data_IF_243899499501
#
_entry.id   IF_243899499501
#
_cell.length_a   1.000
_cell.length_b   1.000
_cell.length_c   1.000
_cell.angle_alpha   90.00
_cell.angle_beta   90.00
_cell.angle_gamma   90.00
#
_symmetry.space_group_name_H-M   'P 1'
#
loop_
_entity.id
_entity.type
_entity.pdbx_description
1 polymer ?
#
# COMPACT_ATOMS: atom_id res chain seq x y z
N UNK A 1 0.65 6.27 -11.68
CA UNK A 1 0.80 5.09 -10.39
C UNK A 1 -0.38 5.60 -9.50
N UNK A 2 -0.66 6.70 -9.17
CA UNK A 2 -1.97 6.53 -9.04
C UNK A 2 -3.30 5.82 -9.27
N UNK A 3 -3.67 6.20 -10.33
CA UNK A 3 -4.53 5.41 -11.24
C UNK A 3 -4.72 3.97 -10.86
N UNK A 4 -2.64 3.00 -11.45
CA UNK A 4 -2.85 1.74 -10.86
C UNK A 4 -3.15 1.51 -9.46
N UNK A 5 -2.50 2.35 -8.49
CA UNK A 5 -3.32 1.55 -6.81
C UNK A 5 -5.01 2.10 -6.71
N UNK A 6 -5.30 3.00 -7.48
CA UNK A 6 -6.80 2.59 -7.87
C UNK A 6 -7.68 1.55 -8.41
N UNK A 7 -6.91 1.06 -9.49
CA UNK A 7 -7.52 -0.09 -9.63
C UNK A 7 -7.00 -1.71 -9.34
N UNK A 8 -6.33 -1.62 -7.66
CA UNK A 8 -6.22 -2.65 -7.05
C UNK A 8 -7.09 -3.03 -6.13
N UNK A 9 -7.76 -4.19 -5.92
CA UNK A 9 -8.74 -4.63 -4.66
C UNK A 9 -8.97 -3.39 -3.46
N UNK A 10 -7.96 -2.73 -3.30
CA UNK A 10 -8.38 -1.83 -2.05
C UNK A 10 -7.82 -0.20 -2.84
N UNK A 11 -8.69 0.54 -3.61
CA UNK A 11 -8.46 1.30 -4.20
C UNK A 11 -7.79 2.50 -3.94
N UNK A 12 -7.34 3.62 -4.71
CA UNK A 12 -6.77 4.55 -4.00
C UNK A 12 -6.96 6.42 -4.65
N UNK A 13 -8.34 6.14 -4.37
CA UNK A 13 -9.25 7.36 -5.15
C UNK A 13 -8.80 8.68 -4.70
N UNK A 14 -8.85 9.78 -5.75
CA UNK A 14 -8.24 10.55 -6.11
C UNK A 14 -9.23 11.62 -5.05
N UNK A 15 -8.39 13.02 -4.19
CA UNK A 15 -9.09 13.73 -3.48
C UNK A 15 -9.16 15.34 -4.29
N UNK A 16 -9.92 16.38 -3.72
CA UNK A 16 -9.81 17.40 -4.34
C UNK A 16 -8.99 18.14 -3.86
N UNK A 17 -8.22 17.72 -2.97
CA UNK A 17 -6.87 18.49 -2.84
C UNK A 17 -5.41 17.78 -3.40
N UNK A 18 -5.91 16.66 -3.65
CA UNK A 18 -4.44 16.07 -4.64
C UNK A 18 -4.05 15.55 -3.60
N UNK A 19 -4.30 15.41 -2.17
CA UNK A 19 -3.09 15.31 -1.25
C UNK A 19 -2.65 13.40 -1.51
N UNK A 20 -3.40 12.96 -2.28
CA UNK A 20 -3.04 11.68 -2.30
C UNK A 20 -1.99 11.88 -3.37
N UNK A 21 -1.51 12.22 -4.21
CA UNK A 21 -0.35 12.87 -5.08
C UNK A 21 1.12 13.40 -4.71
N UNK A 22 0.90 14.06 -3.45
CA UNK A 22 1.76 14.85 -2.55
C UNK A 22 2.41 13.48 -1.49
N UNK A 23 1.13 12.87 -1.35
CA UNK A 23 1.71 11.40 -0.42
C UNK A 23 2.40 9.99 -1.33
N UNK A 24 2.15 10.15 -2.67
CA UNK A 24 2.68 9.29 -3.23
C UNK A 24 4.37 10.06 -3.54
N UNK A 25 4.28 11.43 -3.75
CA UNK A 25 5.82 12.07 -4.02
C UNK A 25 6.57 12.29 -2.58
N UNK A 26 6.42 11.93 -1.98
CA UNK A 26 6.94 11.52 -0.55
C UNK A 26 7.63 10.24 -0.57
N UNK A 27 6.77 9.32 -0.67
CA UNK A 27 6.51 7.65 -0.90
C UNK A 27 7.26 6.90 -1.99
N UNK A 28 7.44 7.69 -3.25
CA UNK A 28 8.12 6.83 -4.29
C UNK A 28 9.27 8.24 -4.98
N UNK A 29 10.63 7.57 -5.45
CA UNK A 29 10.84 8.26 -6.64
C UNK A 29 10.57 7.61 -7.39
N UNK A 30 10.68 8.68 -8.69
CA UNK A 30 9.68 8.30 -10.03
C UNK A 30 10.10 7.31 -10.50
N UNK A 31 11.36 6.32 -10.50
CA UNK A 31 11.68 5.41 -11.22
C UNK A 31 10.29 4.16 -10.45
N UNK A 32 10.66 3.96 -8.70
CA UNK A 32 9.97 3.27 -7.82
C UNK A 32 8.60 3.38 -8.35
N UNK A 33 7.92 4.63 -8.54
CA UNK A 33 6.67 5.14 -8.96
C UNK A 33 6.28 4.02 -9.64
N UNK A 34 7.14 4.27 -11.41
CA UNK A 34 6.74 3.13 -12.30
C UNK A 34 7.12 2.49 -12.37
N UNK A 35 8.20 1.32 -11.35
CA UNK A 35 8.48 0.00 -11.46
C UNK A 35 7.16 -0.34 -10.60
N UNK A 36 6.23 0.05 -9.56
CA UNK A 36 5.37 0.18 -8.96
C UNK A 36 3.63 -0.34 -9.61
N UNK A 37 3.81 0.27 -10.90
CA UNK A 37 3.03 0.51 -11.99
C UNK A 37 2.86 -1.18 -12.18
N UNK A 38 3.89 -2.09 -12.15
CA UNK A 38 4.24 -3.18 -13.28
C UNK A 38 3.84 -4.20 -11.84
N UNK A 39 3.78 -4.08 -10.79
CA UNK A 39 3.12 -4.84 -9.36
C UNK A 39 1.62 -5.35 -9.59
N UNK A 40 1.27 -5.65 -8.67
CA UNK A 40 -0.44 -6.01 -8.75
C UNK A 40 -0.38 -6.36 -7.26
N UNK A 41 -1.71 -6.58 -6.92
CA UNK A 41 -1.76 -6.85 -5.41
C UNK A 41 -1.44 -8.36 -5.21
N UNK A 42 -1.91 -9.45 -6.24
CA UNK A 42 -1.09 -10.19 -6.06
C UNK A 42 0.61 -10.51 -6.26
N UNK A 43 1.37 -11.39 -5.36
CA UNK A 43 2.77 -11.47 -5.42
C UNK A 43 3.35 -11.63 -6.87
N UNK A 44 4.19 -11.51 -7.50
CA UNK A 44 4.87 -11.78 -8.80
C UNK A 44 6.24 -12.15 -8.59
N UNK A 45 6.96 -13.20 -9.89
CA UNK A 45 8.52 -13.52 -9.55
C UNK A 45 9.19 -12.11 -10.37
N UNK A 46 10.44 -11.68 -10.04
CA UNK A 46 11.26 -11.07 -10.16
C UNK A 46 11.08 -10.59 -11.98
N UNK A 47 11.12 -12.22 -12.62
CA UNK A 47 11.01 -12.73 -14.08
C UNK A 47 10.44 -12.46 -14.49
N UNK A 48 8.96 -12.08 -13.86
CA UNK A 48 7.63 -11.83 -14.48
C UNK A 48 7.60 -9.68 -14.47
N UNK A 49 8.02 -9.41 -13.70
CA UNK A 49 8.23 -7.95 -13.65
C UNK A 49 8.95 -7.51 -14.47
N UNK A 50 10.60 -8.03 -14.77
CA UNK A 50 11.29 -7.98 -15.54
C UNK A 50 10.71 -7.76 -16.81
N UNK A 51 9.86 -9.14 -17.03
CA UNK A 51 9.35 -9.24 -18.82
C UNK A 51 7.98 -8.04 -19.14
N UNK A 52 7.59 -7.63 -17.78
CA UNK A 52 6.76 -6.78 -18.02
C UNK A 52 7.27 -5.20 -18.77
N UNK A 53 8.52 -4.91 -17.48
CA UNK A 53 9.36 -3.67 -17.71
C UNK A 53 9.64 -3.89 -19.56
N UNK A 54 10.37 -4.53 -19.70
CA UNK A 54 11.23 -5.07 -21.11
C UNK A 54 9.88 -4.59 -22.60
N UNK A 55 9.03 -4.89 -21.96
CA UNK A 55 7.55 -4.97 -22.93
C UNK A 55 7.56 -3.16 -23.49
N UNK A 56 7.59 -2.57 -22.42
CA UNK A 56 7.58 -1.50 -22.18
C UNK A 56 8.67 -0.34 -22.77
N UNK A 57 9.71 -1.03 -23.05
CA UNK A 57 11.12 -0.51 -23.54
C UNK A 57 11.80 0.46 -22.54
N UNK A 58 11.75 -0.28 -21.32
CA UNK A 58 12.16 0.37 -20.17
C UNK A 58 12.95 -1.15 -19.41
N UNK A 59 14.23 -1.02 -18.90
CA UNK A 59 15.18 -2.55 -18.51
C UNK A 59 15.64 -1.40 -17.13
N UNK A 60 15.87 -1.88 -16.21
CA UNK A 60 16.48 -2.31 -14.81
C UNK A 60 17.23 -3.06 -14.74
N UNK A 61 18.71 -3.04 -14.69
CA UNK A 61 19.70 -3.78 -14.77
C UNK A 61 19.74 -4.05 -13.02
N UNK A 62 19.63 -3.17 -11.87
CA UNK A 62 19.53 -3.19 -10.64
C UNK A 62 17.60 -3.34 -9.84
N UNK A 63 17.08 -3.91 -10.91
CA UNK A 63 15.64 -4.12 -10.32
C UNK A 63 15.08 -4.59 -9.58
N UNK A 64 16.31 -6.26 -8.86
CA UNK A 64 15.83 -6.90 -7.96
C UNK A 64 16.72 -5.75 -6.44
N UNK A 65 17.62 -5.07 -6.91
CA UNK A 65 18.08 -4.36 -5.69
C UNK A 65 16.93 -2.78 -5.39
N UNK A 66 16.27 -2.19 -6.26
CA UNK A 66 15.16 -1.16 -6.29
C UNK A 66 14.07 -2.13 -5.44
N UNK A 67 13.71 -3.32 -5.97
CA UNK A 67 12.76 -4.00 -5.22
C UNK A 67 12.55 -3.94 -3.91
N UNK A 68 13.87 -4.35 -3.41
CA UNK A 68 14.23 -4.20 -1.92
C UNK A 68 14.63 -2.93 -1.40
N UNK A 69 14.74 -2.35 -2.00
CA UNK A 69 14.81 -0.71 -1.32
C UNK A 69 13.42 -0.33 -1.49
N UNK A 70 12.59 -0.53 -2.21
CA UNK A 70 11.62 0.00 -1.90
C UNK A 70 10.31 -1.13 -0.95
N UNK A 71 11.16 -2.29 -0.36
CA UNK A 71 10.25 -3.03 0.61
C UNK A 71 10.87 -2.49 2.06
N UNK A 72 12.36 -2.44 2.09
CA UNK A 72 12.96 -1.92 3.47
C UNK A 72 12.51 -0.05 3.54
N UNK A 73 11.80 0.45 2.51
CA UNK A 73 11.18 1.96 2.08
C UNK A 73 9.45 1.89 2.50
N UNK A 74 9.42 0.32 2.85
CA UNK A 74 7.48 -0.39 2.94
C UNK A 74 6.42 0.50 2.11
N UNK A 75 7.33 0.70 0.68
CA UNK A 75 6.30 0.86 0.05
C UNK A 75 5.90 -0.36 -0.91
N UNK A 76 6.40 -1.77 -1.08
CA UNK A 76 5.81 -2.63 -1.45
C UNK A 76 5.71 -3.76 -0.73
N UNK A 77 5.01 -5.06 -0.67
CA UNK A 77 5.27 -6.08 0.30
C UNK A 77 6.05 -7.49 -0.72
N UNK A 78 6.98 -8.04 0.50
CA UNK A 78 7.76 -9.23 -0.20
C UNK A 78 7.11 -10.35 1.18
N UNK A 79 6.70 -11.43 -0.16
CA UNK A 79 6.63 -12.63 0.41
C UNK A 79 7.51 -13.98 -0.31
N UNK A 80 7.97 -14.39 0.82
CA UNK A 80 8.74 -15.71 0.18
C UNK A 80 8.08 -16.90 0.08
N UNK A 81 7.97 -17.60 -1.02
CA UNK A 81 7.75 -18.94 -0.98
C UNK A 81 8.96 -19.59 -2.18
N UNK A 82 9.03 -20.68 -1.16
CA UNK A 82 10.04 -21.86 -1.85
C UNK A 82 11.76 -21.48 -1.47
N UNK A 83 11.47 -20.40 -1.16
CA UNK A 83 13.23 -19.54 -1.13
C UNK A 83 12.91 -18.51 -2.32
N UNK A 84 12.21 -18.65 -3.03
CA UNK A 84 11.91 -17.34 -3.77
C UNK A 84 11.42 -16.47 -3.75
N UNK A 85 11.68 -14.82 -3.66
CA UNK A 85 10.79 -13.67 -3.57
C UNK A 85 9.94 -13.41 -4.30
N UNK A 86 8.93 -13.23 -3.88
CA UNK A 86 6.91 -12.71 -4.66
C UNK A 86 7.39 -11.41 -3.97
N UNK A 87 7.10 -10.47 -5.06
CA UNK A 87 6.69 -8.86 -4.71
C UNK A 87 5.72 -8.71 -5.30
N UNK A 88 4.75 -7.65 -4.35
CA UNK A 88 3.52 -7.30 -5.05
C UNK A 88 3.37 -5.75 -4.19
N UNK A 89 2.20 -4.92 -4.81
CA UNK A 89 1.71 -3.66 -3.97
C UNK A 89 1.12 -3.45 -2.69
N UNK A 90 2.23 -2.66 -1.64
CA UNK A 90 0.95 -2.78 -0.43
C UNK A 90 -0.29 -1.79 -0.66
N UNK A 91 -1.06 -2.38 -0.11
CA UNK A 91 -2.44 -1.35 -0.05
C UNK A 91 -2.33 0.29 1.31
N UNK A 92 -3.18 0.91 1.00
CA UNK A 92 -2.71 2.04 1.46
C UNK A 92 -3.23 1.66 2.85
N UNK A 93 -4.22 1.03 3.64
CA UNK A 93 -3.98 0.62 5.02
C UNK A 93 -4.44 -1.03 4.94
N UNK A 94 -3.60 -1.30 6.33
CA UNK A 94 -2.97 -2.55 6.24
C UNK A 94 -1.45 -3.08 5.03
N UNK A 95 -1.07 -2.02 5.11
CA UNK A 95 -0.34 -1.90 4.33
C UNK A 95 1.17 -0.90 4.20
N UNK A 96 1.16 0.28 3.26
CA UNK A 96 2.07 1.57 3.04
C UNK A 96 1.57 2.70 3.80
N UNK A 97 0.86 2.64 4.73
CA UNK A 97 0.30 3.80 5.95
C UNK A 97 1.56 3.32 7.24
N UNK A 98 0.99 1.38 7.45
CA UNK A 98 0.94 1.26 8.77
C UNK A 98 3.56 0.92 8.66
N UNK A 99 3.84 0.46 7.24
CA UNK A 99 5.07 -0.08 7.08
C UNK A 99 5.93 1.17 6.95
N UNK A 100 5.54 2.54 7.47
CA UNK A 100 6.34 3.62 7.50
C UNK A 100 6.88 4.30 8.68
N UNK A 101 6.09 3.29 9.73
CA UNK A 101 6.92 3.62 11.18
C UNK A 101 8.72 4.00 11.31
N UNK A 102 8.85 4.71 12.00
CA UNK A 102 10.03 5.46 11.78
C UNK A 102 10.51 5.92 10.68
N UNK A 103 9.54 6.17 9.73
CA UNK A 103 10.05 7.68 9.08
C UNK A 103 8.61 8.70 9.03
N UNK A 104 7.92 8.75 9.44
CA UNK A 104 6.62 9.78 9.68
C UNK A 104 7.46 11.01 9.87
N UNK A 105 6.96 11.79 8.94
CA UNK A 105 7.54 13.34 8.93
C UNK A 105 5.93 14.32 9.52
N UNK A 106 5.83 15.29 10.08
CA UNK A 106 4.81 16.10 10.14
C UNK A 106 3.81 16.54 9.29
N UNK A 107 4.48 16.57 7.87
CA UNK A 107 4.16 16.57 7.01
C UNK A 107 3.48 15.14 6.10
N UNK A 108 4.02 14.52 5.86
CA UNK A 108 3.54 13.13 5.56
C UNK A 108 2.65 12.48 6.62
N UNK A 109 2.08 12.68 7.75
CA UNK A 109 1.25 12.91 9.19
C UNK A 109 -0.11 13.45 8.71
N UNK A 110 0.33 15.21 8.27
CA UNK A 110 -0.89 15.74 8.13
C UNK A 110 -1.56 15.22 6.71
N UNK A 111 -0.56 14.90 5.50
CA UNK A 111 -1.13 14.19 4.28
C UNK A 111 -1.53 13.30 4.56
N UNK A 112 -0.98 12.54 5.50
CA UNK A 112 -2.19 11.38 5.20
C UNK A 112 -3.72 11.39 6.27
N UNK A 113 -3.63 11.84 7.32
CA UNK A 113 -4.99 12.50 7.95
C UNK A 113 -5.83 13.11 7.28
N UNK A 114 -5.61 13.80 6.11
CA UNK A 114 -6.35 14.81 4.77
C UNK A 114 -7.08 13.67 3.87
N UNK A 115 -6.07 12.63 3.40
CA UNK A 115 -6.28 11.61 2.65
C UNK A 115 -7.17 10.85 3.18
N UNK A 116 -7.05 10.15 4.57
CA UNK A 116 -8.12 9.23 5.60
C UNK A 116 -9.53 9.98 5.17
N UNK A 117 -9.76 11.55 5.37
CA UNK A 117 -10.87 11.94 5.23
C UNK A 117 -11.53 12.08 4.10
N UNK A 118 -10.88 12.83 3.18
CA UNK A 118 -11.22 12.84 1.53
C UNK A 118 -11.40 12.29 1.01
N UNK A 119 -10.35 10.83 0.82
CA UNK A 119 -10.19 9.30 0.23
C UNK A 119 -10.77 8.25 0.56
N UNK A 120 -9.85 7.74 1.28
CA UNK A 120 -9.77 6.89 2.02
C UNK A 120 -11.11 6.35 2.24
N UNK A 121 -11.76 7.00 3.78
CA UNK A 121 -13.11 7.09 4.27
C UNK A 121 -14.45 7.37 3.65
N UNK A 122 -14.12 8.02 3.15
CA UNK A 122 -15.08 8.52 2.22
C UNK A 122 -15.56 7.89 1.01
N UNK A 123 -14.86 7.56 0.01
CA UNK A 123 -14.59 6.87 -1.35
C UNK A 123 -14.47 5.49 -1.10
N UNK A 124 -13.32 5.14 -0.31
CA UNK A 124 -12.50 3.80 -0.72
C UNK A 124 -13.42 2.79 0.35
N UNK A 125 -13.46 3.15 1.52
CA UNK A 125 -13.35 2.15 2.87
C UNK A 125 -15.26 1.37 2.98
N UNK A 126 -15.69 2.27 2.43
CA UNK A 126 -17.26 1.94 2.52
C UNK A 126 -17.85 1.27 0.95
N UNK A 127 -17.05 1.58 -0.02
CA UNK A 127 -17.58 1.58 -1.55
C UNK A 127 -18.24 0.31 -1.52
N UNK A 128 -17.87 -0.83 -1.63
CA UNK A 128 -18.96 -1.84 -1.67
C UNK A 128 -19.96 -1.98 -0.55
N UNK A 129 -20.27 -1.18 0.35
CA UNK A 129 -21.30 -1.32 1.28
C UNK A 129 -21.14 -2.68 1.95
N UNK A 130 -20.27 -3.59 1.94
CA UNK A 130 -20.26 -4.96 2.91
C UNK A 130 -18.76 -4.09 3.76
N UNK A 131 -19.23 -3.87 5.36
CA UNK A 131 -18.02 -3.69 6.21
C UNK A 131 -16.89 -4.54 5.94
N UNK A 132 -16.03 -3.75 5.85
CA UNK A 132 -14.22 -4.90 6.08
C UNK A 132 -14.35 -5.48 6.86
N UNK A 133 -14.41 -5.37 8.35
CA UNK A 133 -14.74 -5.73 9.56
C UNK A 133 -16.29 -5.92 10.02
N UNK A 134 -16.32 -7.43 10.06
CA UNK A 134 -17.60 -8.17 10.58
C UNK A 134 -17.83 -8.78 12.23
N UNK A 135 -18.42 -8.20 12.55
CA UNK A 135 -18.40 -8.34 13.81
C UNK A 135 -19.73 -9.81 14.36
N UNK A 136 -18.88 -10.90 15.05
CA UNK A 136 -19.17 -12.22 15.25
C UNK A 136 -19.96 -11.86 16.46
N UNK A 137 -20.75 -11.89 16.75
CA UNK A 137 -21.73 -11.87 17.89
C UNK A 137 -21.39 -13.48 18.49
N UNK A 138 -20.81 -13.60 19.80
CA UNK A 138 -20.51 -14.77 20.93
C UNK A 138 -21.61 -14.47 22.10
N UNK A 139 -22.23 -13.60 21.89
CA UNK A 139 -23.31 -13.50 22.83
C UNK A 139 -23.10 -14.02 24.33
N UNK A 140 -21.59 -13.36 24.62
CA UNK A 140 -20.73 -13.26 25.72
C UNK A 140 -20.42 -11.63 25.94
N UNK A 141 -21.10 -11.67 27.39
CA UNK A 141 -20.75 -10.21 27.81
C UNK A 141 -19.28 -10.12 28.35
N UNK A 142 -18.62 -9.51 27.99
CA UNK A 142 -17.12 -9.24 28.66
C UNK A 142 -17.62 -7.97 29.63
N UNK A 143 -16.92 -8.13 30.72
CA UNK A 143 -17.46 -7.47 31.83
C UNK A 143 -16.32 -6.54 31.59
N UNK A 144 -16.68 -5.53 31.93
CA UNK A 144 -15.90 -4.02 31.62
C UNK A 144 -14.19 -3.89 32.31
N UNK A 145 -14.65 -4.42 33.17
CA UNK A 145 -13.27 -5.08 34.07
C UNK A 145 -12.17 -5.67 33.73
N UNK A 146 -11.57 -5.81 32.53
CA UNK A 146 -10.54 -5.95 32.11
C UNK A 146 -9.43 -5.45 32.34
N UNK A 147 -8.35 -5.58 32.92
CA UNK A 147 -7.18 -5.22 33.23
C UNK A 147 -6.43 -5.21 31.56
N UNK A 148 -6.81 -2.89 31.12
CA UNK A 148 -5.57 -2.76 30.22
C UNK A 148 -4.39 -3.26 30.42
N UNK A 149 -3.54 -3.92 29.85
CA UNK A 149 -1.96 -3.87 29.41
C UNK A 149 -1.46 -2.68 29.48
N UNK A 150 -1.05 -2.38 30.74
CA UNK A 150 0.22 -1.46 30.97
C UNK A 150 1.41 -1.59 30.55
#
# INVERSE_FOLDING_TARGET
MRFHLDSLPVGFPSTDSNVEIDILRELFKPDEAYIATKLSFFPLKLKQIRRKLKKEGKAFENLELILEEMYKKGTIAIKKTEGEKLYSNAMFVVGLYEYQLGRLTPNLVSNIFKYFKEGYFEKEYNLTGIPQLRTIPVNESISPNLPVAT
#
